data_IF_434259389469
#
_entry.id   IF_434259389469
#
_cell.length_a   1.000
_cell.length_b   1.000
_cell.length_c   1.000
_cell.angle_alpha   90.00
_cell.angle_beta   90.00
_cell.angle_gamma   90.00
#
_symmetry.space_group_name_H-M   'P 1'
#
loop_
_entity.id
_entity.type
_entity.pdbx_description
1 polymer ?
#
# COMPACT_ATOMS: atom_id res chain seq x y z
N UNK A 1 7.64 -3.62 10.47
CA UNK A 1 8.55 -2.90 10.36
C UNK A 1 9.12 -1.61 9.79
N UNK A 2 8.86 -1.73 8.35
CA UNK A 2 8.94 -0.72 7.58
C UNK A 2 8.22 0.99 7.71
N UNK A 3 6.71 0.31 8.58
CA UNK A 3 5.88 1.52 9.09
C UNK A 3 6.35 2.24 9.93
N UNK A 4 6.73 1.68 10.96
CA UNK A 4 7.71 1.84 12.25
C UNK A 4 8.61 3.10 12.23
N UNK A 5 9.68 2.61 11.50
CA UNK A 5 10.94 2.73 10.88
C UNK A 5 10.51 4.47 10.37
N UNK A 6 9.67 4.25 8.76
CA UNK A 6 9.55 5.73 8.26
C UNK A 6 8.93 6.93 9.76
N UNK A 7 8.11 6.66 10.75
CA UNK A 7 7.99 7.42 12.18
C UNK A 7 9.32 7.96 12.75
N UNK A 8 9.65 6.52 13.06
CA UNK A 8 10.87 6.47 14.04
C UNK A 8 11.97 7.61 13.11
N UNK A 9 12.62 7.33 12.04
CA UNK A 9 13.38 8.58 11.55
C UNK A 9 12.54 9.89 11.06
N UNK A 10 11.40 10.23 11.73
CA UNK A 10 11.11 11.86 11.65
C UNK A 10 11.82 11.92 12.59
N UNK A 11 12.37 11.72 13.84
CA UNK A 11 13.31 12.51 14.80
C UNK A 11 14.89 12.05 14.50
N UNK A 12 15.57 12.71 14.50
CA UNK A 12 17.24 12.50 13.78
C UNK A 12 17.86 12.39 15.11
N UNK A 13 17.18 12.11 15.89
CA UNK A 13 18.28 11.55 17.56
C UNK A 13 16.83 10.43 18.28
N UNK A 14 16.01 9.83 17.36
CA UNK A 14 14.94 8.88 18.05
C UNK A 14 16.08 7.91 18.62
N UNK A 15 17.26 7.30 18.55
CA UNK A 15 18.01 6.21 19.06
C UNK A 15 18.40 6.64 20.58
N UNK A 16 18.69 7.55 20.69
CA UNK A 16 19.10 8.61 21.68
C UNK A 16 17.45 8.76 22.76
N UNK A 17 16.39 8.72 22.15
CA UNK A 17 15.23 9.40 22.84
C UNK A 17 13.94 8.33 22.26
N UNK A 18 14.11 6.93 22.96
CA UNK A 18 12.93 6.24 22.68
C UNK A 18 11.48 6.22 23.12
N UNK A 19 11.92 7.10 24.24
CA UNK A 19 10.27 7.14 25.25
C UNK A 19 9.29 8.24 24.27
N UNK A 20 9.97 9.33 23.93
CA UNK A 20 9.29 10.37 22.35
C UNK A 20 8.95 9.79 21.29
N UNK A 21 9.47 8.74 20.75
CA UNK A 21 9.18 8.13 19.67
C UNK A 21 7.74 7.42 19.92
N UNK A 22 8.09 6.40 21.26
CA UNK A 22 6.68 5.36 21.73
C UNK A 22 5.48 6.42 22.23
N UNK A 23 5.87 7.39 22.45
CA UNK A 23 4.55 8.72 23.04
C UNK A 23 3.99 9.34 22.14
N UNK A 24 4.97 9.42 20.93
CA UNK A 24 4.00 9.89 19.52
C UNK A 24 2.84 8.66 18.78
N UNK A 25 3.46 7.44 19.10
CA UNK A 25 2.26 6.15 19.21
C UNK A 25 0.90 6.35 19.68
N UNK A 26 1.35 6.81 21.08
CA UNK A 26 0.15 7.17 21.97
C UNK A 26 -0.69 8.37 22.10
N UNK A 27 -0.16 9.27 21.42
CA UNK A 27 -0.74 10.35 21.17
C UNK A 27 -2.25 10.52 20.65
N UNK A 28 -2.89 11.52 19.92
CA UNK A 28 -3.85 11.90 19.76
C UNK A 28 -3.86 11.78 17.35
N UNK A 29 -4.99 11.39 17.05
CA UNK A 29 -4.49 10.83 15.78
C UNK A 29 -4.36 12.09 14.68
N UNK A 30 -4.17 11.82 13.42
CA UNK A 30 -4.25 13.18 12.66
C UNK A 30 -5.32 13.58 12.13
N UNK A 31 -5.73 14.86 12.28
CA UNK A 31 -6.76 15.48 11.65
C UNK A 31 -7.00 14.89 10.10
N UNK A 32 -8.41 14.63 10.25
CA UNK A 32 -9.05 13.83 8.91
C UNK A 32 -8.83 15.07 8.17
N UNK A 33 -9.13 16.85 7.94
CA UNK A 33 -8.92 17.77 7.01
C UNK A 33 -7.43 17.58 6.71
N UNK A 34 -6.19 17.20 7.29
CA UNK A 34 -5.11 17.08 6.90
C UNK A 34 -4.86 16.17 5.89
N UNK A 35 -5.41 14.94 6.62
CA UNK A 35 -5.41 13.36 5.77
C UNK A 35 -6.03 14.13 3.95
N UNK A 36 -7.18 14.82 4.18
CA UNK A 36 -7.45 14.61 2.62
C UNK A 36 -7.19 15.80 1.86
N UNK A 37 -6.34 16.97 2.86
CA UNK A 37 -5.19 17.96 2.01
C UNK A 37 -4.61 17.13 1.29
N UNK A 38 -3.87 16.23 2.03
CA UNK A 38 -2.76 15.62 1.03
C UNK A 38 -3.01 14.76 0.04
N UNK A 39 -4.42 14.03 0.10
CA UNK A 39 -4.82 12.89 -0.82
C UNK A 39 -5.45 14.00 -1.65
N UNK A 40 -6.00 15.52 -1.73
CA UNK A 40 -6.60 16.42 -2.43
C UNK A 40 -5.23 16.90 -3.43
N UNK A 41 -4.25 17.33 -3.09
CA UNK A 41 -2.55 17.28 -3.73
C UNK A 41 -2.07 16.01 -4.70
N UNK A 42 -2.06 14.92 -4.14
CA UNK A 42 -1.96 13.87 -4.88
C UNK A 42 -2.70 13.20 -5.64
N UNK A 43 -3.99 13.82 -5.91
CA UNK A 43 -4.78 12.91 -7.03
C UNK A 43 -4.71 13.38 -8.26
N UNK A 44 -3.94 14.75 -8.00
CA UNK A 44 -3.40 15.52 -9.52
C UNK A 44 -2.48 14.77 -10.13
N UNK A 45 -1.80 13.71 -9.08
CA UNK A 45 -0.57 12.86 -9.52
C UNK A 45 -0.70 12.00 -10.78
N UNK A 46 -0.14 11.95 -11.53
CA UNK A 46 -0.19 10.64 -12.95
C UNK A 46 -0.24 9.14 -12.31
N UNK A 47 0.19 9.38 -11.56
CA UNK A 47 0.40 7.73 -11.17
C UNK A 47 -0.13 7.65 -9.29
N UNK A 48 -1.33 8.70 -8.92
CA UNK A 48 -2.19 8.27 -7.95
C UNK A 48 -3.14 7.08 -7.93
N UNK A 49 -2.67 6.33 -7.14
CA UNK A 49 -3.30 4.86 -6.90
C UNK A 49 -3.94 3.99 -5.49
N UNK A 50 -4.04 3.21 -5.22
CA UNK A 50 -4.69 2.66 -3.93
C UNK A 50 -3.77 2.47 -3.28
N UNK A 51 -2.49 2.90 -3.51
CA UNK A 51 -1.78 2.77 -2.55
C UNK A 51 -1.34 4.00 -2.13
N UNK A 52 -1.34 4.97 -2.49
CA UNK A 52 -1.71 6.44 -1.90
C UNK A 52 -2.90 6.45 -0.68
N UNK A 53 -3.76 5.96 -1.13
CA UNK A 53 -4.75 5.92 0.16
C UNK A 53 -4.55 4.94 0.99
N UNK A 54 -3.66 4.15 0.91
CA UNK A 54 -3.26 2.97 1.85
C UNK A 54 -2.22 3.65 2.33
N UNK A 55 -1.54 4.31 1.98
CA UNK A 55 -0.29 5.58 2.80
C UNK A 55 -0.95 6.23 3.92
N UNK A 56 -1.72 7.16 3.85
CA UNK A 56 -2.94 8.12 4.18
C UNK A 56 -3.30 6.75 5.76
N UNK A 57 -3.88 5.84 5.06
CA UNK A 57 -4.79 5.00 6.28
C UNK A 57 -3.43 4.54 6.88
N UNK A 58 -2.55 3.94 7.06
CA UNK A 58 -1.12 3.86 7.33
C UNK A 58 -0.84 4.85 8.30
N UNK A 59 -0.33 5.97 7.89
CA UNK A 59 0.64 7.06 8.26
C UNK A 59 -0.92 7.68 9.72
N UNK A 60 -2.32 8.15 9.08
CA UNK A 60 -2.96 8.79 9.77
C UNK A 60 -3.51 8.00 11.05
N UNK A 61 -4.43 6.69 10.44
CA UNK A 61 -4.67 5.69 11.35
C UNK A 61 -4.12 5.22 12.25
N UNK A 62 -2.70 4.34 12.00
CA UNK A 62 -2.06 3.62 12.34
C UNK A 62 -1.03 4.37 13.35
N UNK A 63 -0.32 4.74 12.58
CA UNK A 63 1.21 5.67 13.48
C UNK A 63 0.84 6.59 13.71
N UNK A 64 -1.06 6.97 13.23
CA UNK A 64 -1.22 8.60 14.16
C UNK A 64 -0.34 9.31 13.88
N UNK A 65 0.49 9.73 12.60
CA UNK A 65 1.84 10.60 12.15
C UNK A 65 1.36 11.12 11.04
N UNK A 66 1.37 12.09 10.59
CA UNK A 66 1.62 12.60 8.98
C UNK A 66 2.90 12.95 8.84
N UNK A 67 3.56 13.08 8.07
CA UNK A 67 4.97 13.59 7.62
C UNK A 67 4.96 13.76 6.23
N UNK A 68 5.26 14.97 5.21
CA UNK A 68 5.07 14.85 4.18
C UNK A 68 7.27 14.83 3.68
N UNK A 69 7.86 14.35 4.63
CA UNK A 69 9.08 14.42 4.59
C UNK A 69 9.72 13.64 3.10
N UNK A 70 10.70 14.24 3.06
CA UNK A 70 11.41 13.55 1.37
C UNK A 70 12.56 12.59 1.81
N UNK A 71 12.73 11.00 1.61
CA UNK A 71 13.89 10.25 2.27
C UNK A 71 15.23 10.86 1.62
N UNK A 72 15.60 11.65 0.74
CA UNK A 72 16.45 11.97 -0.24
C UNK A 72 17.13 12.93 0.96
N UNK A 73 16.57 13.68 1.91
CA UNK A 73 17.12 14.83 2.59
C UNK A 73 17.66 13.74 3.83
N UNK A 74 17.34 12.98 4.01
CA UNK A 74 18.26 12.42 5.18
C UNK A 74 19.75 11.66 5.34
N UNK A 75 20.27 12.48 3.80
CA UNK A 75 21.43 11.79 3.64
C UNK A 75 22.85 12.28 4.61
N UNK A 76 22.33 13.46 4.78
CA UNK A 76 22.97 14.31 5.45
C UNK A 76 23.07 13.90 7.24
N UNK A 77 22.07 13.00 7.63
CA UNK A 77 22.27 12.79 9.06
C UNK A 77 22.80 11.97 10.10
N UNK A 78 22.99 12.73 11.19
CA UNK A 78 24.16 12.34 12.09
C UNK A 78 23.98 10.58 11.97
N UNK A 79 25.24 10.26 12.58
CA UNK A 79 25.71 8.92 12.16
C UNK A 79 25.16 7.60 14.13
N UNK A 80 24.64 8.65 14.68
CA UNK A 80 24.06 8.04 16.07
C UNK A 80 23.33 7.02 15.35
N UNK A 81 22.32 7.19 14.09
CA UNK A 81 21.01 5.99 13.49
C UNK A 81 21.71 5.55 12.66
N UNK A 82 21.07 3.68 13.01
CA UNK A 82 21.38 2.69 11.81
C UNK A 82 20.41 3.66 10.57
N UNK A 83 21.68 3.00 9.37
CA UNK A 83 21.47 3.52 7.98
C UNK A 83 19.66 2.98 7.74
N UNK A 84 18.33 3.33 7.58
CA UNK A 84 17.21 3.19 7.18
C UNK A 84 17.52 2.58 5.77
N UNK A 85 16.82 1.94 5.41
CA UNK A 85 16.81 0.31 3.98
C UNK A 85 15.25 -0.12 4.14
N UNK A 86 14.71 0.24 3.58
CA UNK A 86 13.01 0.10 3.16
C UNK A 86 13.04 -1.02 2.21
N UNK A 87 12.22 -1.96 2.29
CA UNK A 87 12.34 -3.40 0.77
C UNK A 87 10.55 -3.67 0.62
N UNK A 88 10.71 -3.18 -0.28
CA UNK A 88 8.82 -3.44 -1.77
C UNK A 88 9.80 -5.04 -2.62
N UNK A 89 8.42 -5.79 -3.39
CA UNK A 89 8.78 -6.52 -4.15
C UNK A 89 8.01 -5.75 -5.32
N UNK A 90 8.49 -6.37 -6.57
CA UNK A 90 8.19 -6.17 -7.90
C UNK A 90 6.79 -7.02 -8.03
N UNK A 91 5.53 -6.69 -8.35
CA UNK A 91 3.84 -7.37 -8.15
C UNK A 91 4.06 -8.33 -9.40
N UNK A 92 4.69 -7.93 -10.93
CA UNK A 92 4.78 -9.06 -12.09
C UNK A 92 6.10 -10.32 -11.54
N UNK A 93 7.20 -9.94 -11.52
CA UNK A 93 7.66 -10.79 -10.97
C UNK A 93 7.91 -12.19 -10.45
N UNK A 94 6.22 -12.34 -10.26
CA UNK A 94 5.97 -13.69 -9.77
C UNK A 94 5.32 -14.72 -10.92
N UNK A 95 5.01 -13.53 -12.10
CA UNK A 95 4.07 -14.63 -13.43
C UNK A 95 5.09 -15.32 -14.32
N UNK A 96 6.47 -15.17 -14.65
CA UNK A 96 7.04 -15.47 -15.73
C UNK A 96 8.43 -16.23 -15.58
N UNK A 97 8.88 -16.70 -14.11
CA UNK A 97 10.03 -17.96 -14.17
C UNK A 97 10.86 -17.52 -13.05
N UNK A 98 12.12 -17.31 -12.94
CA UNK A 98 13.08 -17.62 -11.78
C UNK A 98 13.11 -16.58 -11.02
N UNK A 99 13.69 -17.18 -9.77
CA UNK A 99 13.31 -16.30 -8.56
C UNK A 99 14.72 -14.70 -8.28
N UNK A 100 14.88 -14.46 -9.88
CA UNK A 100 15.53 -13.25 -10.27
C UNK A 100 14.98 -11.85 -10.34
N UNK A 101 15.45 -11.04 -9.75
CA UNK A 101 14.74 -9.45 -9.89
C UNK A 101 13.77 -9.13 -9.29
N UNK A 102 13.11 -9.56 -8.20
CA UNK A 102 11.89 -9.32 -6.80
C UNK A 102 12.26 -8.60 -5.91
N UNK A 103 13.44 -7.97 -5.49
CA UNK A 103 13.59 -6.92 -4.38
C UNK A 103 13.98 -5.44 -4.88
N UNK A 104 12.69 -4.84 -4.34
CA UNK A 104 13.41 -3.27 -4.82
C UNK A 104 13.67 -2.64 -3.16
N UNK A 105 14.85 -2.15 -3.30
CA UNK A 105 15.45 -1.65 -2.16
C UNK A 105 15.31 -0.25 -2.22
N UNK A 106 14.94 0.42 -1.12
CA UNK A 106 14.93 1.94 -0.96
C UNK A 106 15.70 2.76 0.25
N UNK A 107 16.34 3.77 -0.27
CA UNK A 107 17.27 4.13 1.16
C UNK A 107 17.33 6.21 1.23
N UNK A 108 18.02 6.47 1.71
CA UNK A 108 18.13 7.97 1.45
C UNK A 108 18.53 8.32 0.01
N UNK A 109 19.89 7.46 0.06
CA UNK A 109 20.87 7.80 -1.63
C UNK A 109 19.79 7.50 -2.57
N UNK A 110 19.57 6.43 -2.62
CA UNK A 110 19.28 5.47 -3.42
C UNK A 110 18.12 4.53 -3.60
N UNK A 111 17.05 4.02 -4.41
CA UNK A 111 16.22 2.91 -4.68
C UNK A 111 16.31 2.77 -5.82
N UNK A 112 16.60 0.81 -6.19
CA UNK A 112 16.66 -0.11 -7.67
C UNK A 112 16.14 -1.06 -6.71
N UNK A 113 16.32 -2.18 -7.87
CA UNK A 113 16.69 -3.55 -7.98
C UNK A 113 17.94 -4.31 -7.76
N UNK A 114 18.06 -4.88 -6.46
CA UNK A 114 18.79 -5.20 -5.55
C UNK A 114 19.87 -6.07 -6.51
N UNK A 115 19.35 -7.52 -6.68
CA UNK A 115 19.55 -8.39 -7.71
C UNK A 115 20.08 -8.09 -9.11
N UNK A 116 19.58 -6.99 -10.12
CA UNK A 116 20.10 -6.21 -10.73
C UNK A 116 21.64 -5.40 -10.56
N UNK A 117 21.35 -4.89 -9.86
CA UNK A 117 22.60 -3.76 -9.30
C UNK A 117 22.24 -2.38 -10.13
N UNK A 118 21.18 -2.26 -10.38
CA UNK A 118 20.37 -0.91 -10.84
C UNK A 118 19.67 -0.16 -10.09
N UNK A 119 20.10 0.94 -10.25
CA UNK A 119 20.01 1.75 -8.94
C UNK A 119 19.35 3.19 -9.48
N UNK A 120 18.37 4.71 -9.22
CA UNK A 120 18.85 5.42 -9.21
C UNK A 120 18.70 6.36 -7.75
N UNK A 121 18.81 8.14 -7.91
CA UNK A 121 19.07 8.16 -6.63
C UNK A 121 17.72 8.64 -5.85
N UNK A 122 17.44 8.52 -5.07
CA UNK A 122 16.21 8.37 -4.34
C UNK A 122 15.11 9.26 -4.54
N UNK A 123 15.50 10.87 -4.87
CA UNK A 123 15.38 11.77 -5.68
C UNK A 123 14.15 11.81 -7.05
N UNK A 124 14.69 10.33 -7.93
CA UNK A 124 14.70 10.62 -8.79
C UNK A 124 13.50 9.17 -8.78
N UNK A 125 13.30 8.62 -7.77
CA UNK A 125 12.55 7.61 -7.61
C UNK A 125 11.15 8.16 -8.33
N UNK A 126 10.10 7.37 -9.28
CA UNK A 126 9.18 7.97 -10.26
C UNK A 126 9.23 8.82 -10.82
N UNK A 127 10.21 9.40 -11.36
CA UNK A 127 10.31 9.95 -12.62
C UNK A 127 10.36 9.11 -13.88
N UNK A 128 10.28 9.79 -15.16
CA UNK A 128 10.35 9.38 -16.39
C UNK A 128 11.76 9.39 -17.13
N UNK A 129 11.92 8.13 -17.45
CA UNK A 129 12.88 7.34 -18.25
C UNK A 129 13.04 7.30 -19.23
N UNK A 130 14.09 6.57 -20.23
CA UNK A 130 13.77 5.75 -21.15
C UNK A 130 15.06 6.01 -21.85
N UNK A 131 15.83 4.58 -21.98
CA UNK A 131 17.25 3.94 -22.29
C UNK A 131 18.20 4.43 -21.47
N UNK A 132 17.75 4.41 -20.32
CA UNK A 132 18.56 5.33 -18.90
C UNK A 132 18.65 6.69 -19.12
N UNK A 133 18.27 7.22 -19.53
CA UNK A 133 17.96 8.97 -19.29
C UNK A 133 16.78 9.32 -18.42
N UNK A 134 17.42 10.61 -18.27
CA UNK A 134 16.21 11.11 -17.46
C UNK A 134 14.90 12.19 -18.40
N UNK A 135 13.95 11.76 -18.58
CA UNK A 135 13.32 12.49 -20.02
C UNK A 135 12.73 13.38 -18.76
N UNK A 136 12.02 13.19 -18.03
CA UNK A 136 11.07 14.07 -17.51
C UNK A 136 11.45 13.98 -15.62
N UNK A 137 11.63 14.95 -15.04
CA UNK A 137 11.89 14.59 -13.52
C UNK A 137 10.66 14.91 -12.95
N UNK A 138 9.92 13.92 -12.30
CA UNK A 138 8.62 14.27 -11.46
C UNK A 138 9.33 14.92 -9.82
N UNK A 139 8.52 14.87 -8.93
CA UNK A 139 8.57 15.69 -7.44
C UNK A 139 9.00 14.61 -6.46
N UNK A 140 9.66 14.33 -6.08
CA UNK A 140 10.08 12.95 -4.88
C UNK A 140 8.87 12.49 -4.19
N UNK A 141 8.80 11.60 -4.42
CA UNK A 141 7.89 10.97 -3.32
C UNK A 141 8.27 10.91 -1.75
N UNK A 142 7.30 11.68 -0.87
CA UNK A 142 7.03 11.29 0.33
C UNK A 142 7.38 10.33 1.29
N UNK A 143 7.55 10.29 2.57
CA UNK A 143 7.41 9.31 3.02
C UNK A 143 5.98 8.15 3.69
N UNK A 144 4.75 9.19 2.73
CA UNK A 144 3.42 8.66 3.41
C UNK A 144 3.30 7.56 2.20
N UNK A 145 3.72 8.08 1.06
CA UNK A 145 3.54 7.07 -0.43
C UNK A 145 4.35 5.88 -0.33
N UNK A 146 5.57 6.16 0.11
CA UNK A 146 6.36 4.72 0.75
C UNK A 146 6.41 4.21 1.69
N UNK A 147 5.27 4.59 2.78
CA UNK A 147 4.67 3.61 3.98
C UNK A 147 3.09 2.99 3.16
N UNK A 148 2.75 4.00 2.43
CA UNK A 148 1.86 3.24 1.57
C UNK A 148 1.87 2.13 0.70
N UNK A 149 3.53 1.75 0.00
CA UNK A 149 3.96 1.03 -0.79
C UNK A 149 4.12 -0.22 0.09
N UNK A 150 5.28 0.17 1.68
CA UNK A 150 5.89 -0.78 2.07
C UNK A 150 5.05 -1.60 3.27
N UNK A 151 3.94 -0.49 3.39
CA UNK A 151 2.59 -1.27 4.55
C UNK A 151 1.59 -1.66 3.88
N UNK A 152 1.93 -2.11 2.29
CA UNK A 152 0.72 -2.85 1.92
C UNK A 152 0.58 -4.27 1.62
N UNK A 153 0.78 -4.65 2.90
CA UNK A 153 0.41 -6.29 2.96
C UNK A 153 -0.62 -6.17 3.41
N UNK A 154 -1.63 -5.62 4.62
CA UNK A 154 -2.64 -5.49 4.99
C UNK A 154 -3.71 -5.34 3.65
N UNK A 155 -3.60 -4.57 2.54
CA UNK A 155 -4.06 -4.40 1.26
C UNK A 155 -4.21 -5.74 0.32
N UNK A 156 -3.35 -6.77 0.40
CA UNK A 156 -2.79 -7.34 0.03
C UNK A 156 -3.66 -9.15 -0.06
N UNK A 157 -4.30 -9.55 -1.21
CA UNK A 157 -5.26 -10.40 -1.27
C UNK A 157 -4.82 -12.05 -0.80
N UNK A 158 -3.68 -12.72 -0.72
CA UNK A 158 -3.29 -13.45 -0.22
C UNK A 158 -3.76 -13.84 1.01
N UNK A 159 -3.58 -13.32 2.44
CA UNK A 159 -4.19 -13.31 3.63
C UNK A 159 -5.77 -13.27 3.33
N UNK A 160 -6.53 -12.93 2.42
CA UNK A 160 -8.10 -13.27 1.52
C UNK A 160 -8.20 -14.22 1.34
N UNK A 161 -7.64 -15.13 0.28
CA UNK A 161 -7.17 -16.43 -0.15
C UNK A 161 -7.44 -17.64 0.63
N UNK A 162 -6.54 -17.36 1.99
CA UNK A 162 -6.77 -18.32 2.81
C UNK A 162 -7.99 -18.24 3.75
N UNK A 163 -8.94 -17.40 3.94
CA UNK A 163 -9.88 -17.60 4.63
C UNK A 163 -11.32 -17.57 3.26
N UNK A 164 -10.77 -17.82 2.36
CA UNK A 164 -11.63 -18.42 1.10
C UNK A 164 -11.32 -19.62 0.45
N UNK A 165 -10.28 -20.41 0.89
CA UNK A 165 -10.10 -21.61 0.51
C UNK A 165 -11.33 -22.75 0.82
N UNK A 166 -12.13 -22.29 1.55
CA UNK A 166 -13.62 -23.04 1.44
C UNK A 166 -14.36 -22.92 0.24
N UNK A 167 -14.02 -22.14 -0.90
CA UNK A 167 -14.71 -21.93 -2.15
C UNK A 167 -13.94 -22.57 -3.53
N UNK A 168 -13.09 -23.07 -3.42
CA UNK A 168 -12.51 -23.71 -4.83
C UNK A 168 -11.40 -22.77 -5.43
N UNK A 169 -11.40 -22.78 -7.32
CA UNK A 169 -10.21 -22.13 -7.34
C UNK A 169 -11.07 -20.14 -7.71
N UNK A 170 -10.09 -19.37 -7.38
CA UNK A 170 -10.65 -17.63 -7.04
C UNK A 170 -10.44 -17.26 -8.09
N UNK A 171 -11.25 -16.40 -9.45
CA UNK A 171 -11.64 -16.35 -10.26
C UNK A 171 -11.16 -14.63 -10.10
N UNK A 172 -10.84 -14.14 -11.14
CA UNK A 172 -10.06 -12.77 -10.98
C UNK A 172 -11.42 -11.64 -10.67
N UNK A 173 -12.63 -12.17 -10.86
CA UNK A 173 -13.77 -11.29 -10.42
C UNK A 173 -13.86 -11.37 -8.76
N UNK A 174 -14.17 -12.68 -8.66
CA UNK A 174 -13.96 -13.05 -7.17
C UNK A 174 -13.06 -12.42 -6.32
N UNK A 175 -11.84 -12.20 -7.08
CA UNK A 175 -10.17 -11.42 -6.11
C UNK A 175 -11.08 -10.02 -6.48
N UNK A 176 -11.61 -9.03 -7.16
CA UNK A 176 -11.86 -7.55 -7.26
C UNK A 176 -13.14 -7.24 -5.97
N UNK A 177 -13.97 -7.96 -5.82
CA UNK A 177 -15.28 -8.20 -5.69
C UNK A 177 -14.61 -7.68 -3.19
N UNK A 178 -13.84 -8.69 -3.38
CA UNK A 178 -13.17 -9.20 -2.11
C UNK A 178 -12.43 -8.02 -1.77
N UNK A 179 -11.85 -7.43 -2.65
CA UNK A 179 -11.03 -6.21 -2.08
C UNK A 179 -11.71 -4.94 -2.25
N UNK A 180 -12.23 -4.87 -3.09
CA UNK A 180 -13.21 -3.58 -2.47
C UNK A 180 -13.78 -3.49 -1.27
N UNK A 181 -14.52 -5.23 -1.00
CA UNK A 181 -14.84 -4.88 0.51
C UNK A 181 -13.82 -4.34 1.72
N UNK A 182 -12.87 -4.87 1.52
CA UNK A 182 -11.50 -4.89 2.63
C UNK A 182 -11.33 -3.55 2.74
N UNK A 183 -10.89 -2.85 1.17
CA UNK A 183 -11.27 -1.11 1.01
C UNK A 183 -11.77 -0.22 1.98
N UNK A 184 -13.59 -0.62 1.19
CA UNK A 184 -14.26 0.07 2.69
C UNK A 184 -14.45 0.23 3.79
N UNK A 185 -13.94 -1.78 4.04
CA UNK A 185 -13.94 -1.94 5.35
C UNK A 185 -12.58 -0.83 6.77
N UNK A 186 -11.64 -0.97 6.17
CA UNK A 186 -10.22 0.11 6.27
C UNK A 186 -10.57 1.22 6.55
N UNK A 187 -11.24 2.11 5.10
CA UNK A 187 -11.60 3.10 5.94
C UNK A 187 -12.77 3.41 6.53
N UNK A 188 -14.03 3.15 6.81
CA UNK A 188 -14.91 2.79 8.05
C UNK A 188 -13.82 2.43 9.30
N UNK A 189 -12.61 2.25 9.52
CA UNK A 189 -11.63 1.93 10.72
C UNK A 189 -11.04 3.09 11.24
N UNK A 190 -10.76 3.69 9.92
CA UNK A 190 -10.02 5.05 9.83
C UNK A 190 -10.76 6.40 10.35
N UNK A 191 -12.15 6.28 9.22
CA UNK A 191 -13.25 7.45 9.47
C UNK A 191 -13.55 7.79 11.26
N UNK A 192 -13.90 6.31 11.91
CA UNK A 192 -13.90 5.88 12.79
C UNK A 192 -12.86 6.46 14.02
N UNK A 193 -11.67 6.27 13.75
CA UNK A 193 -10.49 6.93 14.64
C UNK A 193 -10.17 8.15 14.50
N UNK A 194 -10.86 8.93 13.81
CA UNK A 194 -10.60 10.29 13.69
C UNK A 194 -11.53 11.40 13.71
N UNK A 195 -12.88 10.99 14.22
CA UNK A 195 -14.27 11.24 14.03
C UNK A 195 -15.10 11.30 15.41
N UNK A 196 -15.04 12.46 15.91
CA UNK A 196 -15.38 12.57 17.46
C UNK A 196 -16.81 12.84 17.53
N UNK A 197 -17.90 13.41 16.52
CA UNK A 197 -18.93 13.19 16.07
C UNK A 197 -19.82 12.31 16.51
N UNK A 198 -20.71 12.41 17.18
CA UNK A 198 -22.18 10.83 17.40
C UNK A 198 -22.57 11.18 15.82
N UNK A 199 -23.23 11.93 15.23
CA UNK A 199 -23.50 11.70 13.94
C UNK A 199 -23.03 11.36 13.07
N UNK A 200 -21.70 11.79 12.73
CA UNK A 200 -21.02 11.06 11.74
C UNK A 200 -20.97 9.61 12.44
N UNK A 201 -20.29 9.33 13.72
CA UNK A 201 -20.29 8.35 13.82
C UNK A 201 -21.18 7.11 13.50
N UNK A 202 -23.03 7.52 13.80
CA UNK A 202 -24.05 6.75 13.40
C UNK A 202 -23.83 6.98 11.87
N UNK A 203 -23.69 7.69 10.95
CA UNK A 203 -23.79 7.42 9.81
C UNK A 203 -22.97 6.23 9.38
N UNK A 204 -21.63 6.42 9.63
CA UNK A 204 -20.89 5.07 9.51
C UNK A 204 -21.34 3.92 9.74
N UNK A 205 -21.99 3.83 10.78
CA UNK A 205 -23.08 2.20 11.38
C UNK A 205 -23.66 2.21 10.22
N UNK A 206 -24.45 3.23 9.89
CA UNK A 206 -25.45 3.07 9.19
C UNK A 206 -24.81 2.06 7.33
N UNK A 207 -23.58 2.86 7.47
CA UNK A 207 -22.94 2.30 6.16
C UNK A 207 -22.62 1.17 6.45
N UNK A 208 -21.89 0.79 7.27
CA UNK A 208 -21.17 -0.49 7.59
C UNK A 208 -22.47 -1.63 7.51
N UNK A 209 -23.29 -1.29 7.62
CA UNK A 209 -24.66 -2.21 8.17
C UNK A 209 -25.11 -2.15 6.94
N UNK A 210 -25.13 -1.55 5.60
CA UNK A 210 -25.43 -1.78 4.32
C UNK A 210 -24.34 -2.42 3.54
N UNK A 211 -23.38 -2.26 3.84
CA UNK A 211 -22.18 -3.32 3.60
C UNK A 211 -22.27 -4.16 3.93
N UNK A 212 -22.45 -4.44 5.12
CA UNK A 212 -23.01 -6.08 5.95
C UNK A 212 -24.29 -6.95 5.15
N UNK A 213 -24.66 -6.05 4.97
CA UNK A 213 -26.71 -6.84 4.43
C UNK A 213 -26.01 -7.42 2.90
N UNK A 214 -25.53 -6.22 2.07
CA UNK A 214 -25.13 -6.40 0.52
C UNK A 214 -23.92 -7.78 0.88
N UNK A 215 -23.08 -7.98 2.24
CA UNK A 215 -22.31 -8.98 1.59
C UNK A 215 -23.03 -10.49 2.12
N UNK A 216 -24.21 -10.26 2.97
CA UNK A 216 -25.14 -11.93 3.93
C UNK A 216 -26.01 -12.07 3.19
N UNK A 217 -26.35 -11.25 2.40
CA UNK A 217 -27.45 -11.77 1.54
C UNK A 217 -26.74 -12.84 0.59
N UNK A 218 -25.38 -12.92 0.43
CA UNK A 218 -25.26 -13.77 -0.86
C UNK A 218 -23.96 -15.10 0.13
N UNK A 219 -24.47 -15.74 1.01
CA UNK A 219 -24.47 -17.04 1.20
C UNK A 219 -23.74 -17.99 0.32
N UNK A 220 -22.59 -18.24 0.84
CA UNK A 220 -21.85 -19.30 -0.05
C UNK A 220 -22.52 -20.35 -1.08
N UNK A 221 -23.45 -20.92 -0.62
CA UNK A 221 -24.05 -21.79 -1.07
C UNK A 221 -24.86 -21.41 -2.61
N UNK A 222 -25.63 -19.92 -2.93
CA UNK A 222 -25.73 -19.99 -4.53
C UNK A 222 -24.31 -19.62 -5.37
N UNK A 223 -23.53 -19.06 -4.88
CA UNK A 223 -22.13 -18.79 -5.39
C UNK A 223 -21.43 -20.39 -5.51
N UNK A 224 -21.71 -21.41 -4.47
CA UNK A 224 -21.30 -23.05 -4.96
C UNK A 224 -21.90 -23.52 -5.79
N UNK A 225 -23.26 -23.14 -6.38
CA UNK A 225 -23.85 -23.79 -7.10
C UNK A 225 -23.62 -23.33 -8.44
N UNK A 226 -23.66 -22.30 -8.93
CA UNK A 226 -23.10 -21.37 -10.65
C UNK A 226 -22.05 -21.79 -11.13
N UNK A 227 -22.05 -22.24 -12.27
CA UNK A 227 -21.33 -22.15 -13.42
C UNK A 227 -19.64 -21.11 -13.08
N UNK A 228 -18.87 -21.59 -13.43
CA UNK A 228 -17.45 -19.93 -13.50
C UNK A 228 -17.88 -18.77 -14.30
N UNK A 229 -18.24 -18.40 -15.30
CA UNK A 229 -18.79 -17.53 -16.05
C UNK A 229 -19.85 -16.92 -15.26
N UNK A 230 -21.42 -17.48 -14.86
CA UNK A 230 -22.09 -17.23 -13.83
C UNK A 230 -21.61 -16.10 -12.98
N UNK A 231 -20.73 -17.37 -12.16
CA UNK A 231 -20.06 -16.83 -10.79
C UNK A 231 -19.09 -15.17 -11.21
N UNK A 232 -18.60 -15.64 -12.64
CA UNK A 232 -18.15 -14.46 -12.30
C UNK A 232 -18.93 -12.97 -13.13
N UNK A 233 -19.84 -13.06 -13.42
CA UNK A 233 -21.29 -11.88 -13.89
C UNK A 233 -22.01 -11.36 -12.48
N UNK A 234 -22.00 -12.38 -12.00
CA UNK A 234 -22.57 -12.11 -10.27
C UNK A 234 -21.74 -11.25 -9.39
N UNK A 235 -20.36 -11.63 -9.23
CA UNK A 235 -19.29 -10.96 -8.83
C UNK A 235 -19.04 -9.19 -9.25
N UNK A 236 -18.65 -9.41 -10.35
CA UNK A 236 -19.49 -8.40 -11.14
C UNK A 236 -20.17 -6.88 -10.43
N UNK A 237 -21.45 -7.96 -10.98
CA UNK A 237 -22.75 -7.16 -10.55
C UNK A 237 -22.75 -6.80 -8.67
N UNK A 238 -22.03 -7.82 -7.63
CA UNK A 238 -22.23 -7.36 -6.92
C UNK A 238 -20.76 -6.18 -6.61
N UNK A 239 -20.07 -6.42 -7.01
CA UNK A 239 -18.79 -5.28 -6.91
C UNK A 239 -19.36 -3.85 -7.61
N UNK A 240 -20.23 -3.94 -8.69
CA UNK A 240 -20.83 -2.44 -8.87
C UNK A 240 -22.10 -2.10 -7.62
N UNK A 241 -22.60 -2.97 -7.14
CA UNK A 241 -23.68 -2.58 -6.13
C UNK A 241 -23.02 -2.50 -4.79
N UNK A 242 -22.18 -3.09 -4.57
CA UNK A 242 -21.18 -2.37 -3.49
C UNK A 242 -20.96 -0.70 -3.89
N UNK A 243 -20.49 -0.27 -4.93
CA UNK A 243 -19.79 0.75 -5.47
C UNK A 243 -21.35 1.82 -5.53
N UNK A 244 -22.06 1.29 -5.60
CA UNK A 244 -23.74 2.14 -5.88
C UNK A 244 -24.02 2.58 -4.58
N UNK A 245 -23.87 1.35 -3.74
CA UNK A 245 -24.06 1.37 -2.60
C UNK A 245 -23.98 2.87 -1.40
N UNK A 246 -22.43 2.47 -1.88
CA UNK A 246 -21.39 3.79 -0.99
C UNK A 246 -21.72 4.89 -1.73
N UNK A 247 -21.78 5.11 -2.89
CA UNK A 247 -22.18 6.40 -3.97
C UNK A 247 -23.60 7.12 -3.03
N UNK A 248 -24.47 6.19 -3.27
CA UNK A 248 -25.87 6.35 -2.53
C UNK A 248 -25.44 6.82 -1.35
N UNK A 249 -25.14 6.54 -0.54
CA UNK A 249 -25.25 6.54 1.04
C UNK A 249 -24.41 7.85 1.29
N UNK A 250 -23.61 8.32 0.52
CA UNK A 250 -22.69 9.74 0.64
C UNK A 250 -23.83 10.75 0.20
N UNK A 251 -24.22 10.47 -0.96
CA UNK A 251 -25.46 11.44 -1.14
C UNK A 251 -26.13 11.91 -0.49
N UNK A 252 -26.90 11.00 0.12
CA UNK A 252 -27.51 11.10 1.19
C UNK A 252 -27.51 11.47 2.54
N UNK A 253 -26.32 11.62 2.71
CA UNK A 253 -25.88 12.35 4.15
C UNK A 253 -26.10 14.05 4.24
N UNK A 254 -26.31 14.31 5.76
CA UNK A 254 -26.89 15.50 5.82
C UNK A 254 -26.33 16.71 5.25
N UNK A 255 -26.32 17.74 5.07
CA UNK A 255 -25.27 19.04 4.20
C UNK A 255 -24.29 19.37 5.53
N UNK A 256 -23.15 18.77 5.30
CA UNK A 256 -22.20 20.06 6.49
C UNK A 256 -20.34 18.91 5.65
N UNK A 257 -19.73 19.54 6.86
CA UNK A 257 -18.22 19.13 6.85
C UNK A 257 -18.25 17.42 6.35
N UNK A 258 -18.58 17.10 7.08
CA UNK A 258 -18.82 15.17 7.49
C UNK A 258 -19.30 14.62 6.00
N UNK A 259 -20.04 15.19 5.12
CA UNK A 259 -20.51 14.77 3.52
C UNK A 259 -19.43 15.48 2.86
N UNK A 260 -18.88 16.78 2.86
CA UNK A 260 -17.80 16.85 1.97
C UNK A 260 -16.40 16.65 2.51
N UNK A 261 -16.19 16.01 2.96
CA UNK A 261 -15.08 15.24 3.18
C UNK A 261 -14.92 13.14 2.77
N UNK A 262 -16.47 12.79 2.94
CA UNK A 262 -16.54 11.62 2.30
C UNK A 262 -16.83 11.82 1.02
N UNK A 263 -17.43 12.59 0.18
CA UNK A 263 -18.04 13.12 -0.74
C UNK A 263 -16.33 12.68 -1.48
N UNK A 264 -15.53 13.69 -1.20
CA UNK A 264 -14.43 14.07 -1.38
C UNK A 264 -13.46 12.28 -1.51
N UNK A 265 -13.50 11.51 -0.68
CA UNK A 265 -12.96 10.48 -0.48
C UNK A 265 -13.58 9.22 -1.70
N UNK A 266 -14.70 9.34 -1.39
CA UNK A 266 -15.54 8.45 -2.68
C UNK A 266 -15.22 8.80 -4.37
N UNK A 267 -15.53 10.13 -4.48
CA UNK A 267 -15.51 10.30 -5.59
C UNK A 267 -13.77 10.10 -6.17
N UNK A 268 -12.85 10.08 -5.38
CA UNK A 268 -11.39 9.55 -5.75
C UNK A 268 -11.18 7.75 -5.85
N UNK A 269 -11.59 7.50 -4.43
CA UNK A 269 -11.55 5.96 -4.75
C UNK A 269 -12.19 4.99 -5.32
N UNK A 270 -13.14 5.51 -5.49
CA UNK A 270 -14.39 4.52 -6.39
C UNK A 270 -13.41 3.83 -8.15
N UNK A 271 -12.97 4.68 -8.85
CA UNK A 271 -12.46 4.92 -9.74
C UNK A 271 -11.34 4.04 -9.45
N UNK A 272 -10.73 3.96 -8.26
CA UNK A 272 -8.98 3.51 -8.38
C UNK A 272 -9.18 1.94 -7.63
N UNK A 273 -10.65 1.59 -6.80
CA UNK A 273 -11.09 0.09 -6.68
C UNK A 273 -11.92 -0.15 -8.15
N UNK A 274 -12.61 0.48 -8.54
CA UNK A 274 -12.79 -0.15 -10.09
C UNK A 274 -11.52 -1.00 -11.18
N UNK A 275 -10.23 0.23 -11.18
CA UNK A 275 -9.49 -0.36 -12.00
C UNK A 275 -8.42 -0.81 -11.41
N UNK A 276 -8.16 -1.11 -9.98
CA UNK A 276 -7.57 -1.99 -8.97
C UNK A 276 -5.78 -1.61 -9.82
N UNK A 277 -5.72 -0.23 -9.75
CA UNK A 277 -4.23 -0.06 -9.89
C UNK A 277 -3.62 0.44 -8.36
N UNK A 278 -2.28 -0.07 -8.35
CA UNK A 278 -1.64 -0.27 -7.05
C UNK A 278 -0.28 -0.24 -7.16
N UNK A 279 0.57 0.76 -6.46
CA UNK A 279 1.88 0.78 -6.51
C UNK A 279 2.62 1.23 -7.23
N UNK A 280 2.39 2.10 -8.69
CA UNK A 280 2.15 1.96 -9.50
C UNK A 280 2.91 2.95 -9.77
N UNK A 281 4.49 3.07 -10.11
CA UNK A 281 5.84 3.67 -10.36
C UNK A 281 6.04 3.88 -12.00
N UNK A 282 6.67 4.94 -12.41
CA UNK A 282 7.53 5.29 -13.38
C UNK A 282 8.69 4.33 -13.47
N UNK A 283 8.66 3.43 -14.31
CA UNK A 283 10.30 2.29 -14.79
C UNK A 283 11.04 3.23 -14.81
N UNK A 284 12.11 3.21 -14.22
CA UNK A 284 13.55 4.14 -14.70
C UNK A 284 14.31 2.86 -15.70
N UNK A 285 13.95 1.78 -15.52
CA UNK A 285 14.62 0.94 -16.57
C UNK A 285 13.79 1.03 -17.85
N UNK A 286 12.95 1.44 -18.26
CA UNK A 286 12.22 1.36 -19.71
C UNK A 286 13.02 1.57 -20.91
N UNK A 287 13.10 0.78 -21.48
CA UNK A 287 13.84 0.72 -22.55
C UNK A 287 15.71 0.28 -22.79
N UNK A 288 15.84 0.52 -21.10
CA UNK A 288 17.13 0.40 -20.78
C UNK A 288 17.72 -1.23 -21.26
N UNK A 289 19.11 -1.15 -21.90
CA UNK A 289 19.19 -1.76 -22.70
C UNK A 289 20.72 -2.65 -22.31
N UNK A 290 20.33 -3.67 -21.27
CA UNK A 290 21.04 -4.78 -20.59
C UNK A 290 19.79 -6.16 -20.92
N UNK A 291 20.81 -6.75 -21.00
CA UNK A 291 20.43 -8.45 -21.00
C UNK A 291 20.38 -8.53 -19.98
N UNK A 292 20.97 -8.31 -18.54
CA UNK A 292 20.71 -8.51 -17.43
C UNK A 292 18.64 -8.15 -16.59
N UNK A 293 18.38 -7.19 -17.67
CA UNK A 293 17.30 -6.62 -17.16
C UNK A 293 16.33 -7.87 -17.67
N UNK A 294 14.80 -8.11 -17.10
CA UNK A 294 13.87 -8.69 -17.53
C UNK A 294 13.30 -8.26 -18.90
N UNK A 295 12.45 -8.73 -20.11
CA UNK A 295 11.74 -8.30 -20.70
C UNK A 295 10.38 -7.60 -20.25
N UNK A 296 9.84 -7.61 -19.08
CA UNK A 296 8.82 -7.16 -18.86
C UNK A 296 9.18 -5.56 -18.13
N UNK A 297 10.42 -5.42 -17.54
CA UNK A 297 10.91 -4.21 -17.21
C UNK A 297 11.29 -3.50 -18.10
N UNK A 298 11.98 -3.95 -19.31
CA UNK A 298 12.16 -3.36 -20.57
C UNK A 298 11.15 -2.69 -21.48
N UNK A 299 9.94 -3.41 -21.81
CA UNK A 299 9.18 -3.41 -22.16
C UNK A 299 7.76 -1.83 -21.78
N UNK A 300 7.70 -2.30 -20.41
CA UNK A 300 6.60 -1.35 -19.90
C UNK A 300 7.29 -0.06 -19.17
N UNK A 301 6.27 1.39 -19.46
CA UNK A 301 6.88 2.57 -18.69
C UNK A 301 6.63 2.75 -16.94
N UNK A 302 5.45 1.49 -16.15
CA UNK A 302 5.36 1.90 -15.34
C UNK A 302 6.09 0.18 -15.17
N UNK A 303 6.11 0.03 -13.29
CA UNK A 303 6.07 -1.22 -12.80
C UNK A 303 5.51 -0.96 -11.67
N UNK A 304 4.80 -1.97 -10.58
CA UNK A 304 4.29 -1.77 -9.57
C UNK A 304 4.76 -2.77 -8.68
N UNK A 305 5.15 -2.17 -7.31
CA UNK A 305 5.60 -2.60 -5.94
C UNK A 305 4.79 -3.00 -5.25
N UNK A 306 5.01 -3.78 -4.17
CA UNK A 306 4.35 -4.13 -3.17
C UNK A 306 5.18 -4.46 -1.93
N UNK A 307 4.63 -4.51 -0.70
CA UNK A 307 5.28 -4.77 0.40
C UNK A 307 5.93 -5.88 0.55
N UNK A 308 7.16 -6.10 1.18
CA UNK A 308 8.10 -7.20 1.36
C UNK A 308 7.37 -8.50 1.90
N UNK A 309 6.81 -7.98 2.79
CA UNK A 309 5.97 -8.94 3.76
C UNK A 309 4.78 -9.87 3.08
N UNK A 310 4.90 -9.35 1.97
CA UNK A 310 3.78 -10.64 1.47
C UNK A 310 4.78 -11.71 0.46
N UNK A 311 5.95 -11.29 0.08
CA UNK A 311 7.20 -12.42 0.11
C UNK A 311 8.02 -13.18 0.70
N UNK A 312 8.51 -12.52 1.89
CA UNK A 312 9.26 -12.84 3.06
C UNK A 312 8.69 -11.77 4.50
N UNK A 313 8.48 -12.50 5.37
CA UNK A 313 8.32 -11.69 6.65
C UNK A 313 9.47 -10.67 7.23
N UNK A 314 10.82 -11.13 6.45
CA UNK A 314 12.21 -10.66 7.30
C UNK A 314 12.41 -9.96 5.78
N UNK A 315 13.14 -8.48 5.53
CA UNK A 315 13.53 -8.13 4.34
C UNK A 315 15.07 -8.46 4.32
N UNK A 316 15.63 -9.20 4.57
CA UNK A 316 17.00 -9.60 4.83
C UNK A 316 17.63 -9.51 3.41
N UNK A 317 17.17 -10.15 2.25
CA UNK A 317 17.94 -10.30 1.01
C UNK A 317 18.24 -9.15 0.66
N UNK A 318 18.00 -7.64 1.23
CA UNK A 318 18.35 -6.58 1.24
C UNK A 318 19.67 -5.90 1.13
N UNK A 319 20.05 -6.80 2.43
CA UNK A 319 20.97 -6.89 3.28
C UNK A 319 22.37 -8.49 2.54
N UNK A 320 21.89 -8.78 2.26
CA UNK A 320 22.78 -9.79 1.49
C UNK A 320 23.70 -9.59 -0.29
N UNK A 321 24.82 -9.56 0.05
CA UNK A 321 25.70 -9.90 -1.28
C UNK A 321 26.35 -8.61 -1.23
N UNK A 322 27.68 -8.47 -2.20
CA UNK A 322 28.53 -7.80 -2.13
C UNK A 322 28.95 -6.51 -1.47
N UNK A 323 27.57 -5.62 -2.05
CA UNK A 323 27.06 -4.10 -1.37
C UNK A 323 27.15 -3.85 0.16
N UNK A 324 27.19 -4.46 0.69
CA UNK A 324 27.28 -4.77 2.03
C UNK A 324 28.19 -5.95 2.53
N UNK A 325 29.40 -5.58 3.33
CA UNK A 325 30.41 -6.81 4.51
C UNK A 325 29.33 -6.54 5.91
N UNK A 326 28.48 -7.54 5.60
CA UNK A 326 27.88 -7.52 7.07
C UNK A 326 28.15 -8.90 7.96
N UNK A 327 28.59 -8.71 8.80
CA UNK A 327 29.29 -9.67 10.04
C UNK A 327 27.50 -10.51 10.78
N UNK A 328 26.87 -9.53 11.13
CA UNK A 328 25.96 -9.91 11.71
C UNK A 328 24.76 -9.07 11.49
N UNK A 329 23.43 -10.64 11.08
CA UNK A 329 22.19 -9.42 11.14
C UNK A 329 21.17 -10.11 12.55
N UNK A 330 20.64 -8.82 13.15
CA UNK A 330 19.69 -8.72 14.32
C UNK A 330 18.20 -8.94 13.47
N UNK A 331 17.38 -9.95 13.35
CA UNK A 331 16.22 -10.06 12.67
C UNK A 331 15.29 -10.52 13.82
N UNK A 332 14.44 -9.33 13.97
CA UNK A 332 13.16 -9.00 15.33
C UNK A 332 11.90 -9.83 14.50
N UNK A 333 11.53 -10.86 14.84
CA UNK A 333 10.62 -11.34 13.94
C UNK A 333 9.08 -11.33 15.30
N UNK A 334 8.24 -10.80 14.18
CA UNK A 334 6.90 -10.65 14.63
C UNK A 334 5.32 -10.61 13.92
N UNK A 335 5.66 -12.05 13.69
CA UNK A 335 4.93 -12.61 13.02
C UNK A 335 3.68 -13.40 14.14
N UNK A 336 2.52 -13.83 13.64
CA UNK A 336 1.76 -14.75 15.20
C UNK A 336 1.65 -15.86 14.54
N UNK A 337 2.75 -16.85 14.21
CA UNK A 337 3.16 -18.14 14.41
C UNK A 337 4.97 -18.51 13.89
N UNK A 338 5.09 -19.03 13.28
CA UNK A 338 6.35 -19.51 12.57
C UNK A 338 7.57 -18.84 12.10
N UNK A 339 8.29 -18.92 12.61
CA UNK A 339 9.25 -17.74 12.27
C UNK A 339 9.88 -17.21 10.80
N UNK A 340 9.65 -18.43 9.82
CA UNK A 340 9.69 -18.70 8.41
C UNK A 340 8.43 -19.15 7.70
N UNK A 341 7.56 -18.51 8.37
CA UNK A 341 6.55 -19.26 7.52
C UNK A 341 5.86 -17.27 6.67
N UNK A 342 5.84 -17.41 5.40
CA UNK A 342 5.49 -16.74 4.71
C UNK A 342 3.72 -16.31 4.92
N UNK A 343 3.60 -14.83 4.96
CA UNK A 343 2.22 -14.68 4.78
C UNK A 343 1.01 -16.01 4.02
N UNK A 344 1.82 -16.03 3.05
CA UNK A 344 1.48 -17.71 1.89
C UNK A 344 1.44 -18.62 3.23
N UNK A 345 1.76 -18.87 4.39
CA UNK A 345 1.95 -20.05 5.00
C UNK A 345 1.14 -20.24 6.50
N UNK A 346 0.73 -18.92 6.92
CA UNK A 346 -0.31 -19.59 7.61
C UNK A 346 -1.96 -18.64 7.09
#
# INVERSE_FOLDING_TARGET
MNRSMASLYSDPKWSSNMEDAVSKLSGSGVELKQALAWVGEKTKEENFSLTDIWGVLTTAGVMKQMNERQLSHEVDRDVTNPYPIYCAVEKHSFSNGPFKGKWFEVSPHEAGFTELGLFVETSLLGSKFKSGKLLEKKPEMDIIQFQGIFGSALANEETVKKKLHAIGNIDAATEKYLHARKVFNNLICLFRSTIEDPIALSDLDQLQKILQDKCSCNDSVELRSKCPKEKESLLQQLNRDLLVAVQTWSQGLEDGGFKSHVSFITEHLIPLIIKWEWGTINNFLYQYQDSSVPPYLQSKEQFHLMDAGLLINVPYPSFLGDKRDIDLIIAPEYSAGNMFEVIKDK
#
